data_IF_745183016088
#
_entry.id   IF_745183016088
#
_cell.length_a   1.000
_cell.length_b   1.000
_cell.length_c   1.000
_cell.angle_alpha   90.00
_cell.angle_beta   90.00
_cell.angle_gamma   90.00
#
_symmetry.space_group_name_H-M   'P 1'
#
loop_
_entity.id
_entity.type
_entity.pdbx_description
1 polymer ?
#
# COMPACT_ATOMS: atom_id res chain seq x y z
N UNK A 1 0.44 -3.89 -19.96
CA UNK A 1 1.26 -5.12 -20.51
C UNK A 1 2.64 -4.93 -20.82
N UNK A 2 3.51 -5.61 -20.86
CA UNK A 2 5.30 -4.81 -21.18
C UNK A 2 5.73 -6.35 -21.88
N UNK A 3 6.79 -6.21 -23.15
CA UNK A 3 7.02 -7.08 -23.39
C UNK A 3 8.61 -7.45 -23.55
N UNK A 4 9.39 -7.61 -22.53
CA UNK A 4 10.76 -7.65 -23.31
C UNK A 4 11.66 -8.66 -23.71
N UNK A 5 12.64 -8.01 -24.62
CA UNK A 5 12.65 -8.71 -25.61
C UNK A 5 14.74 -9.17 -25.48
N UNK A 6 15.08 -10.12 -25.42
CA UNK A 6 16.77 -10.11 -24.86
C UNK A 6 17.83 -9.48 -26.11
N UNK A 7 16.50 -9.91 -27.26
CA UNK A 7 17.49 -9.22 -28.42
C UNK A 7 16.32 -7.74 -28.89
N UNK A 8 16.66 -6.74 -29.70
CA UNK A 8 15.96 -6.24 -31.16
C UNK A 8 14.92 -6.99 -31.86
N UNK A 9 13.37 -5.88 -31.17
CA UNK A 9 12.76 -7.04 -31.86
C UNK A 9 11.78 -5.35 -32.14
N UNK A 10 11.68 -5.44 -33.40
CA UNK A 10 10.73 -3.74 -33.88
C UNK A 10 9.80 -4.07 -33.72
N UNK A 11 8.72 -2.94 -34.17
CA UNK A 11 7.13 -2.62 -33.93
C UNK A 11 6.52 -3.21 -34.63
N UNK A 12 7.32 -3.59 -36.22
CA UNK A 12 6.53 -4.63 -37.20
C UNK A 12 6.42 -5.68 -37.43
N UNK A 13 7.90 -6.37 -36.17
CA UNK A 13 7.77 -7.98 -35.61
C UNK A 13 6.71 -8.01 -34.96
N UNK A 14 6.36 -7.56 -34.37
CA UNK A 14 5.21 -7.03 -32.68
C UNK A 14 4.02 -7.30 -34.18
N UNK A 15 4.00 -6.18 -34.78
CA UNK A 15 2.28 -6.34 -35.58
C UNK A 15 2.38 -7.54 -36.39
N UNK A 16 2.95 -7.65 -36.88
CA UNK A 16 3.14 -8.61 -38.18
C UNK A 16 3.03 -10.19 -37.08
N UNK A 17 3.09 -10.18 -35.90
CA UNK A 17 2.81 -11.12 -35.01
C UNK A 17 1.32 -11.31 -34.49
N UNK A 18 0.58 -10.17 -34.15
CA UNK A 18 -0.53 -9.95 -33.97
C UNK A 18 -1.68 -10.21 -35.05
N UNK A 19 -0.93 -10.34 -36.76
CA UNK A 19 -1.69 -10.46 -37.74
C UNK A 19 -1.90 -11.42 -37.62
N UNK A 20 -0.55 -12.39 -37.73
CA UNK A 20 -0.56 -13.77 -38.42
C UNK A 20 -0.92 -14.91 -37.00
N UNK A 21 -1.31 -14.10 -35.90
CA UNK A 21 -1.68 -15.34 -34.94
C UNK A 21 -3.16 -15.93 -35.61
N UNK A 22 -3.99 -17.46 -35.42
CA UNK A 22 -4.98 -17.70 -36.00
C UNK A 22 -6.07 -17.24 -34.86
N UNK A 23 -7.19 -17.02 -34.68
CA UNK A 23 -7.60 -16.92 -33.70
C UNK A 23 -7.93 -17.81 -33.11
N UNK A 24 -8.80 -19.12 -33.66
CA UNK A 24 -9.13 -20.09 -33.30
C UNK A 24 -8.50 -20.95 -32.62
N UNK A 25 -6.65 -21.08 -32.77
CA UNK A 25 -5.86 -21.49 -32.38
C UNK A 25 -5.47 -20.97 -30.86
N UNK A 26 -5.92 -19.51 -30.45
CA UNK A 26 -5.56 -19.21 -29.31
C UNK A 26 -6.14 -20.19 -27.79
N UNK A 27 -7.08 -20.85 -27.75
CA UNK A 27 -7.31 -21.59 -26.66
C UNK A 27 -6.56 -22.84 -26.53
N UNK A 28 -6.18 -23.35 -27.56
CA UNK A 28 -5.19 -24.35 -27.92
C UNK A 28 -3.63 -23.94 -27.08
N UNK A 29 -3.28 -22.72 -27.57
CA UNK A 29 -1.99 -22.32 -27.20
C UNK A 29 -2.18 -22.07 -25.85
N UNK A 30 -2.75 -21.46 -25.09
CA UNK A 30 -3.22 -21.25 -23.80
C UNK A 30 -3.22 -22.38 -23.30
N UNK A 31 -4.23 -23.32 -23.31
CA UNK A 31 -3.92 -24.70 -22.73
C UNK A 31 -2.31 -25.16 -22.68
N UNK A 32 -1.26 -25.30 -23.68
CA UNK A 32 -0.10 -25.64 -23.55
C UNK A 32 0.80 -24.92 -22.76
N UNK A 33 0.58 -23.29 -22.98
CA UNK A 33 1.45 -22.21 -22.11
C UNK A 33 1.40 -22.46 -20.98
N UNK A 34 0.02 -22.85 -20.47
CA UNK A 34 -0.60 -22.80 -18.91
C UNK A 34 0.52 -23.90 -18.58
N UNK A 35 0.55 -24.89 -19.19
CA UNK A 35 0.94 -26.23 -18.65
C UNK A 35 2.47 -26.34 -18.23
N UNK A 36 3.05 -25.45 -18.83
CA UNK A 36 4.63 -25.19 -19.03
C UNK A 36 4.80 -23.55 -18.20
N UNK A 37 3.45 -23.24 -17.22
CA UNK A 37 3.72 -21.59 -16.76
C UNK A 37 3.63 -21.64 -15.35
N UNK A 38 4.70 -20.97 -14.62
CA UNK A 38 4.58 -20.81 -13.16
C UNK A 38 3.19 -20.07 -12.93
N UNK A 39 2.87 -19.58 -13.63
CA UNK A 39 1.23 -19.07 -13.26
C UNK A 39 0.46 -20.16 -13.05
N UNK A 40 0.12 -20.86 -13.18
CA UNK A 40 -0.58 -22.15 -12.46
C UNK A 40 0.23 -23.29 -11.52
N UNK A 41 1.07 -22.70 -10.81
CA UNK A 41 1.96 -23.41 -9.62
C UNK A 41 0.44 -23.41 -8.16
N UNK A 42 0.32 -22.06 -7.91
CA UNK A 42 -0.40 -21.94 -7.02
C UNK A 42 -2.41 -22.65 -7.12
N UNK A 43 -2.39 -22.45 -7.84
CA UNK A 43 -3.98 -22.86 -9.01
C UNK A 43 -3.54 -24.74 -8.72
N UNK A 44 -2.19 -25.58 -9.02
CA UNK A 44 -2.18 -26.79 -8.92
C UNK A 44 -2.06 -27.16 -7.72
N UNK A 45 -1.50 -26.68 -6.59
CA UNK A 45 -0.89 -26.74 -5.69
C UNK A 45 -2.81 -26.89 -4.93
N UNK A 46 -3.23 -26.22 -5.10
CA UNK A 46 -4.99 -25.80 -4.46
C UNK A 46 -6.14 -27.07 -5.00
N UNK A 47 -6.06 -27.21 -6.38
CA UNK A 47 -6.54 -28.01 -7.40
C UNK A 47 -6.17 -29.65 -6.11
N UNK A 48 -5.12 -29.65 -6.96
CA UNK A 48 -3.87 -31.69 -5.86
C UNK A 48 -4.84 -30.96 -4.32
N UNK A 49 -4.87 -30.42 -3.43
CA UNK A 49 -5.20 -30.59 -2.05
C UNK A 49 -6.34 -30.52 -1.92
N UNK A 50 -7.72 -29.96 -3.00
CA UNK A 50 -9.06 -30.41 -3.15
C UNK A 50 -9.31 -31.63 -3.76
N UNK A 51 -8.45 -32.13 -4.77
CA UNK A 51 -8.78 -33.19 -5.16
C UNK A 51 -8.06 -34.99 -4.43
N UNK A 52 -7.58 -34.15 -2.65
CA UNK A 52 -6.45 -34.91 -2.27
C UNK A 52 -5.29 -35.44 -2.47
N UNK A 53 -4.76 -35.51 -3.48
CA UNK A 53 -3.88 -35.98 -4.15
C UNK A 53 -2.58 -35.36 -3.40
N UNK A 54 -2.69 -33.80 -2.88
CA UNK A 54 -1.70 -32.80 -1.80
C UNK A 54 -2.32 -33.16 -0.07
N UNK A 55 -1.23 -33.31 0.91
CA UNK A 55 -1.70 -32.76 2.30
C UNK A 55 -2.18 -31.55 2.29
N UNK A 56 -3.01 -31.35 3.45
CA UNK A 56 -3.40 -29.76 3.36
C UNK A 56 -2.03 -29.43 4.12
N UNK A 57 -0.81 -29.62 4.65
CA UNK A 57 -0.32 -28.98 5.37
C UNK A 57 1.49 -29.05 4.22
N UNK A 58 0.73 -29.24 3.18
CA UNK A 58 2.02 -29.46 1.64
C UNK A 58 1.98 -28.02 1.42
N UNK A 59 3.61 -28.02 1.56
CA UNK A 59 4.50 -26.47 1.53
C UNK A 59 4.59 -26.25 -0.27
N UNK A 60 3.95 -25.87 -0.62
CA UNK A 60 4.45 -25.29 -2.39
C UNK A 60 5.97 -24.67 -2.15
N UNK A 61 6.24 -24.33 -1.41
CA UNK A 61 7.99 -23.95 -1.86
C UNK A 61 9.07 -24.74 -1.68
N UNK A 62 8.86 -25.82 -1.17
CA UNK A 62 9.42 -27.11 -0.83
C UNK A 62 10.29 -27.79 -2.31
N UNK A 63 8.97 -27.72 -3.12
CA UNK A 63 8.96 -28.39 -4.32
C UNK A 63 9.56 -27.61 -5.44
N UNK A 64 10.30 -27.49 -6.25
CA UNK A 64 10.47 -26.79 -7.88
C UNK A 64 8.98 -26.80 -8.38
N UNK A 65 8.96 -25.88 -9.36
CA UNK A 65 7.62 -26.06 -10.74
C UNK A 65 8.39 -27.70 -11.62
N UNK A 66 8.83 -27.33 -12.32
CA UNK A 66 8.95 -28.68 -13.19
C UNK A 66 8.55 -30.10 -12.63
N UNK A 67 9.62 -30.02 -10.93
CA UNK A 67 8.94 -31.84 -10.53
C UNK A 67 7.41 -31.51 -9.97
N UNK A 68 6.81 -30.41 -10.02
CA UNK A 68 4.99 -30.32 -9.31
C UNK A 68 4.59 -30.75 -10.81
N UNK A 69 5.22 -30.51 -11.84
CA UNK A 69 4.63 -30.94 -13.25
C UNK A 69 4.42 -32.00 -13.51
N UNK A 70 5.40 -32.13 -13.37
CA UNK A 70 5.86 -34.21 -13.85
C UNK A 70 5.37 -34.95 -13.25
N UNK A 71 5.09 -34.77 -11.88
CA UNK A 71 4.00 -35.42 -10.83
C UNK A 71 2.89 -35.82 -11.21
N UNK A 72 2.21 -34.22 -11.82
CA UNK A 72 0.82 -34.12 -12.28
C UNK A 72 0.33 -34.49 -13.44
N UNK A 73 1.46 -34.95 -14.66
CA UNK A 73 1.48 -34.84 -16.07
C UNK A 73 0.34 -35.96 -16.38
N UNK A 74 -0.78 -35.36 -17.10
CA UNK A 74 -1.29 -36.58 -17.74
C UNK A 74 -2.65 -36.66 -16.87
N UNK A 75 -2.81 -36.03 -15.36
CA UNK A 75 -3.68 -36.32 -14.41
C UNK A 75 -4.64 -35.52 -14.45
N UNK A 76 -6.07 -35.86 -14.10
CA UNK A 76 -7.35 -34.89 -13.85
C UNK A 76 -6.87 -33.59 -12.82
N UNK A 77 -6.21 -33.85 -12.12
CA UNK A 77 -5.63 -32.53 -11.50
C UNK A 77 -4.98 -31.30 -12.32
N UNK A 78 -4.08 -31.53 -13.30
CA UNK A 78 -3.64 -30.62 -13.90
C UNK A 78 -4.30 -30.17 -15.40
N UNK A 79 -5.14 -31.10 -15.47
CA UNK A 79 -6.17 -30.70 -16.54
C UNK A 79 -7.16 -29.65 -15.96
N UNK A 80 -8.08 -29.78 -14.80
CA UNK A 80 -8.89 -29.28 -13.75
C UNK A 80 -8.21 -27.88 -13.53
N UNK A 81 -6.46 -27.89 -13.18
CA UNK A 81 -6.41 -26.55 -12.51
C UNK A 81 -5.89 -25.94 -13.92
N UNK A 82 -5.65 -26.52 -15.41
CA UNK A 82 -5.97 -25.51 -16.27
C UNK A 82 -7.41 -24.99 -17.00
N UNK A 83 -8.01 -25.89 -16.88
CA UNK A 83 -9.64 -25.27 -17.04
C UNK A 83 -10.14 -24.34 -16.15
N UNK A 84 -9.75 -24.29 -14.70
CA UNK A 84 -10.09 -23.36 -13.92
C UNK A 84 -9.56 -22.06 -14.25
N UNK A 85 -8.45 -21.96 -14.19
CA UNK A 85 -7.41 -21.13 -15.14
C UNK A 85 -8.25 -20.15 -15.46
N UNK A 86 -8.45 -21.27 -16.78
CA UNK A 86 -8.98 -20.44 -18.20
C UNK A 86 -10.18 -19.64 -17.95
N UNK A 87 -11.04 -20.50 -17.30
CA UNK A 87 -12.07 -20.10 -16.90
C UNK A 87 -12.34 -19.18 -15.64
N UNK A 88 -11.58 -18.63 -14.59
CA UNK A 88 -11.50 -18.43 -13.58
C UNK A 88 -10.56 -16.88 -13.80
N UNK A 89 -9.82 -16.80 -14.60
CA UNK A 89 -9.16 -15.74 -14.98
C UNK A 89 -8.80 -15.75 -16.22
N UNK A 90 -8.99 -15.62 -17.58
CA UNK A 90 -8.84 -15.52 -18.49
C UNK A 90 -10.18 -15.49 -19.29
N UNK A 91 -9.88 -14.62 -20.65
CA UNK A 91 -11.18 -14.26 -21.26
C UNK A 91 -10.85 -14.37 -22.50
N UNK A 92 -10.78 -15.81 -22.56
CA UNK A 92 -10.07 -16.61 -24.15
C UNK A 92 -10.95 -16.07 -25.43
N UNK A 93 -11.96 -16.18 -24.75
CA UNK A 93 -13.65 -15.65 -26.11
C UNK A 93 -13.28 -14.76 -26.53
N UNK A 94 -13.41 -13.61 -25.57
CA UNK A 94 -13.73 -11.92 -26.04
C UNK A 94 -12.13 -11.57 -26.88
N UNK A 95 -10.88 -12.26 -25.93
CA UNK A 95 -9.27 -12.70 -27.08
C UNK A 95 -9.64 -12.62 -28.31
N UNK A 96 -10.40 -13.71 -28.96
CA UNK A 96 -10.73 -14.19 -29.99
C UNK A 96 -10.81 -13.58 -30.91
N UNK A 97 -12.46 -13.23 -29.77
CA UNK A 97 -13.20 -11.50 -31.30
C UNK A 97 -12.19 -10.48 -31.51
N UNK A 98 -10.97 -10.18 -29.66
CA UNK A 98 -10.23 -9.04 -30.68
C UNK A 98 -9.28 -9.77 -31.33
N UNK A 99 -8.81 -10.18 -31.75
CA UNK A 99 -7.51 -10.91 -32.71
C UNK A 99 -8.60 -11.27 -34.17
N UNK A 100 -9.84 -11.82 -34.11
CA UNK A 100 -10.66 -11.53 -35.40
C UNK A 100 -10.74 -10.28 -35.91
N UNK A 101 -11.01 -9.08 -35.31
CA UNK A 101 -11.50 -7.80 -35.81
C UNK A 101 -9.80 -7.43 -35.61
N UNK A 102 -8.69 -7.34 -35.66
CA UNK A 102 -7.54 -7.01 -36.03
C UNK A 102 -7.18 -7.44 -37.46
N UNK A 103 -7.72 -8.85 -37.43
CA UNK A 103 -7.45 -9.24 -38.99
C UNK A 103 -7.72 -9.29 -39.72
N UNK A 104 -9.15 -8.60 -39.78
CA UNK A 104 -10.45 -8.48 -40.55
C UNK A 104 -10.28 -6.87 -40.78
N UNK A 105 -9.65 -6.14 -40.01
CA UNK A 105 -9.22 -4.19 -40.38
C UNK A 105 -10.42 -3.87 -39.22
N UNK A 106 -11.26 -4.44 -38.76
CA UNK A 106 -11.95 -3.96 -37.84
C UNK A 106 -11.45 -3.17 -36.53
N UNK A 107 -10.20 -3.55 -35.76
CA UNK A 107 -9.78 -3.25 -34.90
C UNK A 107 -8.74 -2.27 -35.65
N UNK A 108 -8.20 -1.24 -36.01
CA UNK A 108 -7.06 -1.01 -36.13
C UNK A 108 -5.87 -0.99 -35.12
N UNK A 109 -4.59 -1.51 -35.50
CA UNK A 109 -3.46 -1.39 -34.19
C UNK A 109 -2.79 -0.27 -35.57
N UNK A 110 -2.10 0.61 -34.30
CA UNK A 110 -1.35 1.87 -34.41
C UNK A 110 0.16 1.84 -33.61
N UNK A 111 1.27 2.03 -34.30
CA UNK A 111 2.40 1.97 -33.83
C UNK A 111 2.70 3.78 -33.45
N UNK A 112 3.21 3.61 -31.95
CA UNK A 112 3.23 4.62 -31.31
C UNK A 112 4.61 5.10 -30.67
N UNK A 113 5.61 6.31 -30.47
CA UNK A 113 6.38 6.36 -29.21
C UNK A 113 5.92 6.13 -27.77
N UNK A 114 6.43 6.18 -27.16
CA UNK A 114 6.23 5.77 -25.40
C UNK A 114 4.68 6.96 -24.98
N UNK A 115 3.69 7.13 -25.13
CA UNK A 115 2.91 7.45 -24.43
C UNK A 115 2.71 7.52 -22.75
N UNK A 116 2.34 8.20 -22.26
CA UNK A 116 2.07 8.11 -20.54
C UNK A 116 1.75 7.05 -20.18
N UNK A 117 0.47 5.99 -20.58
CA UNK A 117 0.56 5.49 -20.64
C UNK A 117 1.12 4.33 -20.15
N UNK A 118 2.17 3.94 -21.45
CA UNK A 118 3.23 3.25 -21.77
C UNK A 118 4.28 3.20 -20.79
N UNK A 119 4.55 4.66 -20.52
CA UNK A 119 5.78 4.47 -19.25
C UNK A 119 5.13 4.61 -18.09
N UNK A 120 3.64 4.22 -17.53
CA UNK A 120 3.46 3.77 -16.24
C UNK A 120 3.50 1.77 -16.65
N UNK A 121 3.13 1.57 -17.59
CA UNK A 121 3.13 0.07 -17.96
C UNK A 121 4.71 -0.34 -18.06
N UNK A 122 5.43 0.18 -18.57
CA UNK A 122 6.94 0.44 -18.24
C UNK A 122 7.90 0.63 -16.83
N UNK A 123 7.24 1.50 -16.62
CA UNK A 123 7.89 1.42 -14.68
C UNK A 123 7.28 0.47 -13.97
N UNK A 124 5.90 -0.16 -14.13
CA UNK A 124 5.53 -0.87 -13.39
C UNK A 124 6.09 -2.72 -13.27
N UNK A 125 6.23 -2.51 -14.51
CA UNK A 125 6.95 -3.99 -15.12
C UNK A 125 8.54 -4.56 -14.69
N UNK A 126 9.19 -3.22 -14.60
CA UNK A 126 10.59 -3.48 -14.01
C UNK A 126 10.50 -3.02 -12.81
N UNK A 127 9.22 -3.54 -12.14
CA UNK A 127 9.53 -3.20 -10.38
C UNK A 127 9.66 -1.73 -10.00
N UNK A 128 9.87 -0.60 -10.97
CA UNK A 128 9.95 0.69 -10.61
C UNK A 128 8.78 1.23 -10.24
N UNK A 129 7.81 0.66 -10.68
CA UNK A 129 6.78 1.23 -10.10
C UNK A 129 5.96 0.24 -9.41
N UNK A 130 6.53 -0.28 -8.08
CA UNK A 130 5.59 0.13 -6.83
C UNK A 130 5.53 1.54 -7.06
N UNK A 131 3.60 1.90 -7.20
CA UNK A 131 3.76 3.23 -7.53
C UNK A 131 4.20 4.70 -6.81
N UNK A 132 5.68 4.82 -6.98
CA UNK A 132 5.82 6.52 -6.31
C UNK A 132 5.21 7.15 -6.62
N UNK A 133 4.51 7.30 -7.59
CA UNK A 133 3.42 8.93 -7.92
C UNK A 133 1.98 8.40 -7.83
N UNK A 134 1.15 7.52 -6.93
CA UNK A 134 0.46 6.80 -6.68
C UNK A 134 0.23 6.84 -5.07
N UNK A 135 1.49 6.50 -4.92
CA UNK A 135 2.19 7.10 -3.10
C UNK A 135 2.13 8.73 -3.10
N UNK A 136 2.81 9.20 -4.41
CA UNK A 136 2.65 10.84 -3.68
C UNK A 136 1.25 11.65 -3.46
N UNK A 137 0.33 11.47 -4.78
CA UNK A 137 -0.65 11.83 -4.62
C UNK A 137 -1.87 11.37 -3.35
N UNK A 138 -1.68 9.88 -3.09
CA UNK A 138 -2.14 9.39 -1.95
C UNK A 138 -1.52 10.24 -0.87
N UNK A 139 -0.60 10.59 -0.85
CA UNK A 139 0.54 10.99 0.53
C UNK A 139 0.16 12.66 0.24
N UNK A 140 0.40 12.80 -0.65
CA UNK A 140 -0.09 14.26 -1.08
C UNK A 140 -1.52 14.56 -0.25
N UNK A 141 -2.01 13.71 -0.58
CA UNK A 141 -4.05 14.27 0.00
C UNK A 141 -3.90 13.73 1.23
N UNK A 142 -3.34 12.94 2.10
CA UNK A 142 -2.78 12.14 3.38
C UNK A 142 -2.52 13.50 4.10
N UNK A 143 -1.42 14.43 3.75
CA UNK A 143 -0.82 14.92 3.90
C UNK A 143 -1.60 16.46 4.17
N UNK A 144 -2.01 16.91 3.32
CA UNK A 144 -3.52 17.78 3.07
C UNK A 144 -4.68 17.17 4.02
N UNK A 145 -5.21 16.47 4.46
CA UNK A 145 -6.57 16.21 5.15
C UNK A 145 -5.18 16.03 6.68
N UNK A 146 -3.97 15.35 6.82
CA UNK A 146 -3.89 15.75 8.34
C UNK A 146 -3.26 17.95 8.79
N UNK A 147 -2.81 18.00 7.88
CA UNK A 147 -2.60 19.41 8.12
C UNK A 147 -3.96 20.52 8.35
N UNK A 148 -5.54 19.90 7.45
CA UNK A 148 -5.89 20.82 8.06
C UNK A 148 -7.35 19.69 9.16
N UNK A 149 -6.81 19.11 9.80
CA UNK A 149 -7.00 18.33 11.21
C UNK A 149 -6.93 19.40 12.37
N UNK A 150 -8.10 19.64 13.09
CA UNK A 150 -7.95 20.26 14.38
C UNK A 150 -7.46 19.64 15.18
N UNK A 151 -6.50 20.38 16.08
CA UNK A 151 -5.72 19.84 17.03
C UNK A 151 -6.21 20.60 18.19
N UNK A 152 -6.03 19.65 19.34
CA UNK A 152 -6.51 20.78 20.90
C UNK A 152 -4.89 20.79 21.43
N UNK A 153 -4.16 21.76 21.94
CA UNK A 153 -3.33 21.91 22.59
C UNK A 153 -3.32 22.49 23.79
N UNK A 154 -2.44 21.98 24.31
CA UNK A 154 -2.43 22.26 25.75
C UNK A 154 -0.43 22.93 26.56
N UNK A 155 -0.92 23.59 26.38
CA UNK A 155 0.72 24.16 27.54
C UNK A 155 0.94 23.52 28.64
N UNK A 156 2.05 22.41 29.02
CA UNK A 156 2.10 21.95 29.99
C UNK A 156 2.86 22.39 31.35
N UNK A 157 3.13 24.10 30.76
CA UNK A 157 3.92 25.09 31.65
C UNK A 157 2.68 25.96 32.71
N UNK A 158 2.35 27.05 32.11
CA UNK A 158 1.20 27.41 32.07
C UNK A 158 -0.46 26.92 32.07
N UNK A 159 -0.86 25.69 31.59
CA UNK A 159 -1.96 25.09 31.32
C UNK A 159 -3.10 25.63 30.58
N UNK A 160 -2.64 27.04 29.66
CA UNK A 160 -2.92 27.29 28.56
C UNK A 160 -3.33 26.23 27.60
N UNK A 161 -5.13 26.14 26.97
CA UNK A 161 -5.32 25.68 26.35
C UNK A 161 -6.06 26.52 25.01
N UNK A 162 -5.77 25.51 23.22
CA UNK A 162 -6.23 26.25 22.66
C UNK A 162 -6.53 25.28 21.53
N UNK A 163 -7.74 25.58 20.45
CA UNK A 163 -7.90 24.81 19.24
C UNK A 163 -6.92 25.21 18.08
N UNK A 164 -6.55 24.51 16.78
CA UNK A 164 -5.42 25.01 16.01
C UNK A 164 -6.01 24.14 14.70
N UNK A 165 -5.50 24.35 13.93
CA UNK A 165 -5.21 23.23 12.36
C UNK A 165 -3.84 22.75 12.97
N UNK A 166 -3.38 21.74 12.37
CA UNK A 166 -1.96 21.01 12.74
C UNK A 166 -1.26 22.28 11.15
N UNK A 167 -1.92 23.19 10.30
CA UNK A 167 -1.24 23.80 9.37
C UNK A 167 -0.93 25.21 9.94
N UNK A 168 -2.01 25.61 10.81
CA UNK A 168 -1.45 26.97 11.52
C UNK A 168 -0.82 26.59 12.68
N UNK A 169 -0.82 25.79 13.35
CA UNK A 169 0.38 25.70 14.79
C UNK A 169 2.10 25.98 14.31
N UNK A 170 2.13 26.44 13.09
CA UNK A 170 3.43 26.77 12.87
C UNK A 170 4.41 25.78 12.81
N UNK A 171 5.72 25.93 12.83
CA UNK A 171 6.85 24.59 12.50
C UNK A 171 7.17 24.41 13.67
N UNK A 172 7.47 24.93 14.55
CA UNK A 172 7.36 24.91 16.32
C UNK A 172 6.58 25.23 17.00
N UNK A 173 5.35 24.62 17.42
CA UNK A 173 4.28 25.05 18.33
C UNK A 173 4.80 25.44 19.37
N UNK A 174 4.27 26.84 19.70
CA UNK A 174 4.84 27.30 21.08
C UNK A 174 3.11 28.39 21.98
N UNK A 175 3.40 28.42 22.78
CA UNK A 175 2.37 28.24 23.45
C UNK A 175 2.30 30.34 23.18
N UNK A 176 0.93 30.65 22.87
CA UNK A 176 0.81 32.14 22.78
C UNK A 176 1.00 32.94 23.98
N UNK A 177 0.24 32.20 25.14
CA UNK A 177 0.27 32.61 26.34
C UNK A 177 1.72 33.35 27.53
N UNK A 178 2.36 32.43 27.24
CA UNK A 178 3.89 31.95 28.00
C UNK A 178 5.13 31.94 26.96
N UNK A 179 5.19 31.00 25.75
CA UNK A 179 6.13 31.67 25.13
C UNK A 179 6.70 30.16 25.13
N UNK A 180 6.41 29.16 26.00
CA UNK A 180 6.67 27.53 26.26
C UNK A 180 6.61 26.93 24.98
N UNK A 181 7.68 25.84 24.44
CA UNK A 181 7.90 25.00 23.69
C UNK A 181 6.86 23.65 24.39
N UNK A 182 6.35 23.72 25.40
CA UNK A 182 6.27 22.52 25.92
C UNK A 182 4.59 22.37 25.87
N UNK A 183 4.51 21.74 24.79
CA UNK A 183 3.00 21.79 24.49
C UNK A 183 2.48 20.83 23.85
N UNK A 184 1.54 20.00 24.82
CA UNK A 184 0.84 18.60 23.93
C UNK A 184 -0.27 18.45 23.47
N UNK A 185 -0.55 17.71 22.25
CA UNK A 185 -1.79 17.19 21.88
C UNK A 185 -2.23 16.52 23.27
N UNK A 186 -3.61 17.16 23.19
CA UNK A 186 -4.59 16.29 24.40
C UNK A 186 -6.14 16.18 23.46
N UNK A 187 -6.63 15.83 24.47
CA UNK A 187 -8.42 15.74 23.88
C UNK A 187 -9.19 16.78 24.77
N UNK A 188 -10.16 16.96 24.05
CA UNK A 188 -11.07 18.26 25.06
C UNK A 188 -11.46 18.12 26.51
N UNK A 189 -11.72 16.47 26.72
CA UNK A 189 -11.97 15.75 28.15
C UNK A 189 -10.65 15.92 29.39
N UNK A 190 -9.86 15.40 28.51
CA UNK A 190 -8.61 15.33 29.35
C UNK A 190 -7.99 16.67 29.42
N UNK A 191 -8.28 18.20 29.58
CA UNK A 191 -7.90 19.05 29.91
C UNK A 191 -8.22 19.34 31.04
N UNK A 192 -9.02 19.02 31.83
CA UNK A 192 -9.20 19.47 33.52
C UNK A 192 -8.43 18.20 34.03
N UNK A 193 -8.15 17.15 33.68
CA UNK A 193 -7.11 16.74 34.53
C UNK A 193 -5.48 16.67 34.49
N UNK A 194 -5.30 17.70 34.44
CA UNK A 194 -4.06 18.00 34.18
C UNK A 194 -3.92 18.93 35.56
N UNK A 195 -4.82 19.79 35.53
CA UNK A 195 -5.52 20.98 37.15
C UNK A 195 -5.32 20.02 37.98
N UNK A 196 -5.93 18.65 38.31
CA UNK A 196 -5.79 18.15 39.86
C UNK A 196 -5.16 18.14 40.71
N UNK A 197 -4.82 18.49 41.65
CA UNK A 197 -3.86 17.72 43.02
C UNK A 197 -3.82 16.36 43.22
N UNK A 198 -4.64 16.10 42.96
CA UNK A 198 -4.63 14.39 43.59
C UNK A 198 -5.21 13.36 42.04
N UNK A 199 -4.73 12.61 41.53
CA UNK A 199 -4.70 11.66 40.52
C UNK A 199 -5.14 10.47 40.53
N UNK A 200 -6.09 9.86 40.02
CA UNK A 200 -6.21 8.17 40.07
C UNK A 200 -5.52 7.87 39.17
N UNK A 201 -5.31 6.17 39.15
CA UNK A 201 -4.33 5.84 38.22
C UNK A 201 -4.51 5.74 36.91
N UNK A 202 -5.86 6.11 36.30
CA UNK A 202 -6.29 6.04 35.11
C UNK A 202 -5.67 7.49 34.67
N UNK A 203 -5.67 8.83 35.73
CA UNK A 203 -5.91 10.17 35.16
C UNK A 203 -3.73 10.35 35.30
N UNK A 204 -3.10 9.35 35.67
CA UNK A 204 -1.78 9.36 35.85
C UNK A 204 -1.51 8.96 34.68
N UNK A 205 -2.02 7.85 33.75
CA UNK A 205 -2.47 7.41 32.67
C UNK A 205 -2.34 8.29 31.22
N UNK A 206 -3.37 9.12 31.96
CA UNK A 206 -3.45 10.52 31.25
C UNK A 206 -2.42 11.48 30.87
N UNK A 207 -1.78 11.68 31.99
CA UNK A 207 -0.58 12.60 32.14
C UNK A 207 0.35 11.89 31.78
N UNK A 208 0.74 10.82 31.94
CA UNK A 208 1.75 10.09 31.63
C UNK A 208 1.70 10.37 29.66
N UNK A 209 0.49 9.91 29.00
CA UNK A 209 0.76 10.26 27.44
C UNK A 209 0.61 11.40 27.57
N UNK A 210 0.21 12.69 27.92
CA UNK A 210 0.63 14.56 27.79
C UNK A 210 1.77 14.51 27.52
N UNK A 211 2.62 13.93 28.55
CA UNK A 211 4.06 14.19 28.87
C UNK A 211 4.81 13.65 27.67
N UNK A 212 4.66 12.42 27.16
CA UNK A 212 5.26 12.00 26.00
C UNK A 212 4.93 12.57 24.75
N UNK A 213 3.51 12.87 24.77
CA UNK A 213 3.14 13.66 23.52
C UNK A 213 3.91 15.19 23.42
N UNK A 214 3.58 15.97 25.05
CA UNK A 214 4.62 17.34 24.70
C UNK A 214 6.09 17.45 24.36
N UNK A 215 6.55 15.85 24.73
CA UNK A 215 8.11 15.81 24.34
C UNK A 215 8.27 14.99 23.01
N UNK A 216 7.59 14.79 22.04
CA UNK A 216 7.15 14.48 20.60
C UNK A 216 7.20 16.34 19.91
N UNK A 217 6.45 17.03 20.47
CA UNK A 217 5.87 18.10 19.76
C UNK A 217 7.34 19.12 19.94
N UNK A 218 7.79 18.82 21.09
CA UNK A 218 9.16 19.54 21.62
C UNK A 218 10.07 18.86 20.46
N UNK A 219 10.63 17.88 20.34
CA UNK A 219 11.37 17.30 19.45
C UNK A 219 11.52 17.35 17.52
N UNK A 220 10.26 17.12 17.94
CA UNK A 220 10.06 16.73 16.56
C UNK A 220 8.76 17.68 15.80
N UNK A 221 8.34 19.23 16.56
CA UNK A 221 7.20 19.90 16.25
C UNK A 221 6.05 19.51 15.26
N UNK A 222 5.69 20.35 14.51
CA UNK A 222 4.98 20.02 13.39
C UNK A 222 4.67 18.69 13.18
N UNK A 223 5.92 17.99 12.30
CA UNK A 223 5.55 16.64 12.46
C UNK A 223 5.05 15.58 13.77
N UNK A 224 5.47 15.82 14.44
CA UNK A 224 4.77 15.43 15.69
C UNK A 224 3.39 15.50 15.86
N UNK A 225 2.85 16.65 15.41
CA UNK A 225 1.37 17.21 15.32
C UNK A 225 0.34 16.34 14.00
N UNK A 226 1.71 16.24 13.00
CA UNK A 226 0.80 14.98 11.95
C UNK A 226 0.56 13.49 12.04
N UNK A 227 1.71 13.24 13.17
CA UNK A 227 1.45 11.60 13.61
C UNK A 227 0.24 11.66 14.23
N UNK A 228 0.19 12.54 15.18
CA UNK A 228 -0.87 12.87 16.38
C UNK A 228 -3.00 12.53 16.25
N UNK A 229 -2.69 13.41 15.00
CA UNK A 229 -3.91 13.68 14.73
C UNK A 229 -4.33 12.17 13.55
N UNK A 230 -3.08 11.24 13.36
CA UNK A 230 -3.76 10.30 12.49
C UNK A 230 -4.27 9.56 13.47
N UNK A 231 -5.50 8.66 12.50
CA UNK A 231 -6.47 7.67 12.78
C UNK A 231 -5.59 6.45 13.67
N UNK A 232 -6.16 6.20 14.92
CA UNK A 232 -5.42 4.75 15.47
C UNK A 232 -3.68 5.09 15.92
N UNK A 233 -3.44 6.63 16.07
CA UNK A 233 -2.25 6.74 16.30
C UNK A 233 -1.88 7.78 17.79
N UNK A 234 -2.09 7.46 18.74
CA UNK A 234 -1.85 7.56 20.01
C UNK A 234 -0.02 7.99 19.94
N UNK A 235 0.28 8.42 21.42
CA UNK A 235 1.70 9.14 21.31
C UNK A 235 2.91 8.09 21.44
N UNK A 236 2.32 6.39 21.71
CA UNK A 236 3.13 5.33 21.54
C UNK A 236 3.22 5.42 20.05
N UNK A 237 2.29 4.82 19.66
CA UNK A 237 2.80 4.60 18.23
C UNK A 237 3.34 5.81 16.97
N UNK A 238 3.26 6.95 17.68
CA UNK A 238 3.94 8.03 17.23
C UNK A 238 5.15 8.25 17.55
N UNK A 239 5.60 7.96 18.97
CA UNK A 239 6.64 7.90 19.23
C UNK A 239 8.23 6.75 18.07
N UNK A 240 7.20 5.76 18.20
CA UNK A 240 8.09 4.45 17.12
C UNK A 240 8.01 4.86 15.19
N UNK A 241 7.07 6.03 15.41
CA UNK A 241 7.14 6.07 13.74
C UNK A 241 8.43 7.51 13.95
N UNK A 242 7.89 8.58 14.87
CA UNK A 242 8.83 9.51 14.72
C UNK A 242 10.37 9.18 15.42
N UNK A 243 10.74 8.02 16.04
CA UNK A 243 12.31 7.75 16.69
C UNK A 243 12.63 7.17 15.11
N UNK A 244 12.45 7.26 14.19
CA UNK A 244 13.16 6.77 12.73
C UNK A 244 13.66 8.29 12.10
N UNK A 245 13.32 9.17 12.38
CA UNK A 245 13.39 10.48 11.72
C UNK A 245 14.28 11.80 12.42
N UNK A 246 15.02 12.78 12.07
CA UNK A 246 15.17 13.65 12.37
C UNK A 246 14.67 14.55 12.24
N UNK A 247 14.14 15.95 13.07
CA UNK A 247 13.50 17.08 12.37
C UNK A 247 14.10 17.80 11.43
N UNK A 248 15.23 18.24 11.53
CA UNK A 248 15.85 18.89 10.12
C UNK A 248 15.77 17.72 9.05
N UNK A 249 16.21 16.50 8.96
CA UNK A 249 15.87 15.32 7.91
C UNK A 249 14.34 15.49 7.43
N UNK A 250 13.69 15.73 7.95
CA UNK A 250 11.66 15.93 7.52
C UNK A 250 11.82 17.21 6.95
N UNK A 251 12.21 18.61 7.56
CA UNK A 251 12.14 19.84 6.95
C UNK A 251 13.21 19.64 4.85
N UNK A 252 13.93 18.85 5.46
CA UNK A 252 15.47 19.22 4.14
C UNK A 252 14.96 18.72 3.30
N UNK A 253 14.20 17.18 3.46
CA UNK A 253 14.76 16.03 2.26
C UNK A 253 13.42 15.83 2.14
N UNK A 254 12.52 16.13 0.90
CA UNK A 254 11.29 15.79 0.32
C UNK A 254 10.77 13.99 0.61
N UNK A 255 11.72 13.00 0.33
CA UNK A 255 12.28 11.53 0.38
C UNK A 255 11.84 11.31 1.93
N UNK A 256 12.54 11.80 2.79
CA UNK A 256 12.23 11.78 3.96
C UNK A 256 10.65 11.95 4.59
N UNK A 257 10.22 13.11 4.10
CA UNK A 257 8.89 13.55 4.48
C UNK A 257 7.88 12.28 3.71
N UNK A 258 8.00 12.26 2.73
CA UNK A 258 7.34 11.09 2.05
C UNK A 258 7.45 10.10 2.95
N UNK A 259 8.82 9.32 3.30
CA UNK A 259 8.67 8.02 3.82
C UNK A 259 8.09 8.04 5.34
N UNK A 260 8.19 9.45 5.71
CA UNK A 260 7.47 10.05 7.03
C UNK A 260 6.15 9.44 7.44
N UNK A 261 5.20 10.42 6.09
CA UNK A 261 4.02 9.69 5.74
C UNK A 261 3.63 8.66 5.01
N UNK A 262 3.96 7.67 4.74
CA UNK A 262 3.89 6.55 4.63
C UNK A 262 4.10 5.62 5.70
N UNK A 263 4.51 5.97 6.58
CA UNK A 263 4.58 5.40 7.74
C UNK A 263 3.21 5.64 8.69
N UNK A 264 2.73 6.77 8.52
CA UNK A 264 1.49 7.13 9.14
C UNK A 264 0.56 6.52 8.41
N UNK A 265 0.08 6.96 7.05
CA UNK A 265 -0.57 5.71 6.37
C UNK A 265 -0.42 4.38 6.94
N UNK A 266 0.26 3.74 7.02
CA UNK A 266 0.69 2.60 7.13
C UNK A 266 -0.39 1.86 8.76
N UNK A 267 -0.02 2.82 9.40
CA UNK A 267 -0.54 2.77 10.97
C UNK A 267 -1.89 3.35 11.03
N UNK A 268 -2.47 3.89 9.87
CA UNK A 268 -3.58 4.42 9.96
C UNK A 268 -4.59 2.86 9.27
N UNK A 269 -3.87 2.23 8.23
CA UNK A 269 -4.87 1.19 7.67
C UNK A 269 -4.47 -0.32 8.50
N UNK A 270 -3.09 -0.13 9.62
CA UNK A 270 -3.55 -1.31 10.40
C UNK A 270 -4.19 -1.26 11.64
N UNK A 271 -4.78 0.11 12.05
CA UNK A 271 -5.80 0.54 12.94
C UNK A 271 -6.99 -0.07 12.14
N UNK A 272 -7.74 0.25 10.77
CA UNK A 272 -8.78 0.37 10.70
C UNK A 272 -9.14 -1.30 10.26
N UNK A 273 -7.76 -2.05 9.84
CA UNK A 273 -8.20 -3.75 9.76
C UNK A 273 -8.31 -4.30 11.32
N UNK A 274 -7.91 -3.91 12.39
CA UNK A 274 -7.88 -4.02 14.03
C UNK A 274 -8.93 -3.47 14.27
N UNK A 275 -9.24 -2.81 14.00
CA UNK A 275 -10.85 -1.65 14.55
C UNK A 275 -11.67 -2.56 15.36
N UNK A 276 -12.70 -4.15 14.39
CA UNK A 276 -13.50 -4.75 14.58
C UNK A 276 -13.01 -5.04 15.82
N UNK A 277 -11.47 -5.45 16.09
CA UNK A 277 -11.52 -6.06 17.62
C UNK A 277 -11.41 -5.53 18.75
N UNK A 278 -11.03 -4.43 18.23
CA UNK A 278 -11.11 -3.32 19.88
C UNK A 278 -12.51 -2.49 20.11
N UNK A 279 -13.86 -2.62 18.99
CA UNK A 279 -14.93 -1.77 19.57
C UNK A 279 -15.70 -3.53 20.20
N UNK A 280 -15.23 -4.33 20.59
CA UNK A 280 -15.44 -5.32 21.20
C UNK A 280 -15.92 -5.50 22.86
N UNK A 281 -15.14 -4.51 23.52
CA UNK A 281 -14.51 -4.44 24.44
C UNK A 281 -15.10 -3.29 25.32
#
# INVERSE_FOLDING_TARGET
MVLEFPRHVSADEVESTLFNVEPESVQRLMRVILRNSTFIRWNLVHTGKKFGALSKDFDATSVGMKRLFEVFDGSVVLEETVNKVIWERMDVEHAVEVLRGIKEGNIRVVKQGFSPFSTIGYEVSRGLAVPQRADSVILEMLEKRLEEQRVFLLCLNCFHSWKTTVKRAGARPRCGRCGALRVAVVREEDVKVVRKKSLTDDEKRVVKRLGTSASLVLSYGRFALLALVARGVGPSTAARILRRYRFHELVSSEENRKRFLRDIWKAELHYAETRGFWDKN
#
